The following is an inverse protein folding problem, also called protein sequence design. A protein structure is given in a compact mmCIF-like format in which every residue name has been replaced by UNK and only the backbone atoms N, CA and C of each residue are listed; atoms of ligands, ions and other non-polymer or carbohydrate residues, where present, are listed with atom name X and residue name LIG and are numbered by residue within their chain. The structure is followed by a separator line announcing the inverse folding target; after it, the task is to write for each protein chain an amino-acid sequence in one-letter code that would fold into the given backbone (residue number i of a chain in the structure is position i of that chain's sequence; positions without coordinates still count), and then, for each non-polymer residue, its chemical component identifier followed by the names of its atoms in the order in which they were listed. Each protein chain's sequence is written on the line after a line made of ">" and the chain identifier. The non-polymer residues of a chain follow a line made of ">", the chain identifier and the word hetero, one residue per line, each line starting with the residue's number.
data_IF_319442666761
#
_entry.id   IF_319442666761
#
_cell.length_a   1.000
_cell.length_b   1.000
_cell.length_c   1.000
_cell.angle_alpha   90.00
_cell.angle_beta   90.00
_cell.angle_gamma   90.00
#
_symmetry.space_group_name_H-M   'P 1'
#
loop_
_entity.id
_entity.type
_entity.pdbx_description
1 polymer ?
#
# COMPACT_ATOMS: atom_id res chain seq x y z
N UNK A 1 3.70 10.38 10.06
CA UNK A 1 2.23 11.06 10.69
C UNK A 1 1.76 12.26 9.62
N UNK A 2 2.60 13.50 9.85
CA UNK A 2 1.93 14.58 9.59
C UNK A 2 1.72 14.71 7.78
N UNK A 3 2.52 13.73 7.63
CA UNK A 3 1.99 13.76 5.88
C UNK A 3 1.08 13.26 5.39
N UNK A 4 0.37 12.34 5.89
CA UNK A 4 -1.14 11.73 6.35
C UNK A 4 -2.29 13.29 6.29
N UNK A 5 -1.95 14.49 6.26
CA UNK A 5 -2.87 15.93 6.70
C UNK A 5 -2.62 15.86 4.97
N UNK A 6 -4.37 16.44 4.43
CA UNK A 6 -4.81 16.42 3.06
C UNK A 6 -3.53 16.91 1.73
N UNK A 7 -3.47 16.98 0.76
CA UNK A 7 -2.20 17.66 -0.30
C UNK A 7 -0.83 17.13 -0.23
N UNK A 8 -0.88 16.37 1.09
CA UNK A 8 0.33 16.05 1.05
C UNK A 8 0.84 14.18 0.53
N UNK A 9 2.18 14.56 -0.24
CA UNK A 9 2.56 13.33 -0.23
C UNK A 9 2.65 11.84 1.31
N UNK A 10 2.38 10.97 1.09
CA UNK A 10 2.38 10.26 2.20
C UNK A 10 3.83 9.74 2.29
N UNK A 11 4.53 9.93 3.18
CA UNK A 11 6.00 9.15 3.36
C UNK A 11 5.98 7.62 3.42
N UNK A 12 7.00 7.35 2.67
CA UNK A 12 7.08 5.46 2.60
C UNK A 12 6.90 4.68 3.75
N UNK A 13 7.50 5.38 5.52
CA UNK A 13 7.21 4.73 5.84
C UNK A 13 6.05 4.55 7.07
N UNK A 14 5.06 5.76 6.70
CA UNK A 14 3.28 5.72 6.43
C UNK A 14 2.95 4.17 5.83
N UNK A 15 2.98 4.23 5.16
CA UNK A 15 2.94 2.69 4.25
C UNK A 15 3.45 1.45 4.52
N UNK A 16 4.61 1.54 5.00
CA UNK A 16 5.24 0.20 5.53
C UNK A 16 4.52 0.05 7.33
N UNK A 17 4.20 1.03 7.88
CA UNK A 17 3.44 1.18 8.78
C UNK A 17 1.77 0.68 8.85
N UNK A 18 0.99 0.99 7.91
CA UNK A 18 -0.14 0.51 7.42
C UNK A 18 0.48 -1.00 6.88
N UNK A 19 1.38 -1.44 6.11
CA UNK A 19 1.30 -2.79 5.70
C UNK A 19 1.46 -4.01 7.00
N UNK A 20 2.58 -3.43 7.52
CA UNK A 20 2.51 -3.84 9.31
C UNK A 20 1.02 -4.30 10.15
N UNK A 21 0.21 -3.31 9.98
CA UNK A 21 -0.94 -3.21 10.85
C UNK A 21 -1.46 -4.27 9.79
N UNK A 22 -1.85 -4.15 8.68
CA UNK A 22 -2.48 -5.32 8.00
C UNK A 22 -2.07 -6.93 8.39
N UNK A 23 -0.88 -7.02 8.20
CA UNK A 23 -0.34 -8.22 8.62
C UNK A 23 -0.61 -8.39 9.97
N UNK A 24 -0.40 -8.17 10.78
CA UNK A 24 -0.71 -8.47 12.46
C UNK A 24 -2.02 -8.99 12.20
N UNK A 25 -3.37 -7.79 11.65
CA UNK A 25 -4.36 -7.99 11.36
C UNK A 25 -4.70 -9.34 10.72
N UNK A 26 -4.17 -9.90 9.88
CA UNK A 26 -4.69 -10.89 9.14
C UNK A 26 -3.53 -12.45 9.81
N UNK A 27 -2.85 -12.25 10.44
CA UNK A 27 -2.50 -13.24 11.60
C UNK A 27 -3.53 -13.19 12.65
N UNK A 28 -3.98 -12.33 13.14
CA UNK A 28 -5.23 -12.22 14.16
C UNK A 28 -6.13 -12.70 13.66
N UNK A 29 -6.42 -12.76 12.70
CA UNK A 29 -7.96 -13.99 12.14
C UNK A 29 -8.06 -15.29 12.77
N UNK A 30 -8.75 -15.38 13.65
CA UNK A 30 -8.92 -16.89 14.04
C UNK A 30 -9.22 -17.91 12.87
N UNK A 31 -9.12 -18.80 12.99
CA UNK A 31 -9.87 -19.88 11.65
C UNK A 31 -11.05 -19.89 12.64
N UNK A 32 -11.99 -19.82 11.93
CA UNK A 32 -13.33 -20.19 12.30
C UNK A 32 -13.96 -21.21 13.20
N UNK A 33 -14.32 -20.94 14.03
CA UNK A 33 -14.50 -21.90 15.34
C UNK A 33 -15.79 -22.93 14.32
N UNK A 34 -15.80 -24.32 14.03
CA UNK A 34 -16.15 -25.16 13.42
C UNK A 34 -17.77 -25.10 13.54
N UNK A 35 -18.41 -24.09 13.45
CA UNK A 35 -20.05 -23.55 13.45
C UNK A 35 -20.08 -24.84 11.77
N UNK A 36 -21.02 -25.68 12.36
CA UNK A 36 -21.66 -27.00 11.77
C UNK A 36 -22.10 -26.56 10.19
N UNK A 37 -22.91 -25.29 9.92
CA UNK A 37 -23.40 -25.10 8.65
C UNK A 37 -23.08 -23.46 7.90
N UNK A 38 -22.16 -23.53 7.84
CA UNK A 38 -21.62 -21.85 7.26
C UNK A 38 -21.19 -22.32 6.20
N UNK A 39 -21.37 -22.95 4.58
CA UNK A 39 -20.46 -22.79 3.85
C UNK A 39 -20.13 -21.13 3.64
N UNK A 40 -18.86 -21.09 3.98
CA UNK A 40 -17.60 -19.90 4.38
C UNK A 40 -16.37 -19.95 3.29
N UNK A 41 -16.51 -19.51 2.56
CA UNK A 41 -15.28 -19.07 1.66
C UNK A 41 -14.02 -19.52 2.85
N UNK A 42 -12.84 -20.21 2.66
CA UNK A 42 -11.52 -19.81 3.11
C UNK A 42 -11.05 -18.22 3.16
N UNK A 43 -10.47 -18.09 4.55
CA UNK A 43 -9.55 -16.87 4.26
C UNK A 43 -8.96 -16.74 3.70
N UNK A 44 -8.44 -15.66 2.51
CA UNK A 44 -7.47 -15.42 1.78
C UNK A 44 -6.64 -15.06 2.48
N UNK A 45 -5.37 -15.93 2.52
CA UNK A 45 -3.93 -15.46 3.01
C UNK A 45 -3.25 -14.51 2.40
N UNK A 46 -3.26 -13.33 3.19
CA UNK A 46 -2.54 -12.09 2.35
C UNK A 46 -1.57 -11.66 3.27
N UNK A 47 -0.28 -11.09 2.31
CA UNK A 47 0.82 -10.80 3.27
C UNK A 47 1.03 -9.25 2.20
N UNK A 48 1.80 -7.97 3.12
CA UNK A 48 2.46 -7.02 2.63
C UNK A 48 3.52 -7.15 3.11
N UNK A 49 4.45 -7.21 2.03
CA UNK A 49 5.68 -6.81 2.01
C UNK A 49 6.35 -5.18 1.79
N UNK A 50 7.59 -4.82 2.73
CA UNK A 50 7.44 -3.46 2.64
C UNK A 50 7.97 -2.62 1.25
N UNK A 51 7.69 -1.40 1.39
CA UNK A 51 7.98 -0.76 0.06
C UNK A 51 9.57 -0.73 -0.26
N UNK A 52 10.31 -0.74 0.67
CA UNK A 52 12.09 -1.46 0.04
C UNK A 52 12.48 -2.26 -0.83
N UNK A 53 11.39 -3.55 -1.38
CA UNK A 53 11.51 -4.33 -1.71
C UNK A 53 12.45 -4.08 -3.44
N UNK A 54 11.71 -2.52 -3.89
CA UNK A 54 11.90 -2.45 -5.73
C UNK A 54 12.35 -1.15 -5.22
N UNK A 55 13.94 -0.49 -5.28
CA UNK A 55 14.24 0.95 -5.55
C UNK A 55 14.06 1.53 -7.02
N UNK A 56 14.10 2.94 -6.94
CA UNK A 56 14.23 3.66 -8.02
C UNK A 56 15.44 3.70 -8.71
N UNK A 57 16.83 3.80 -7.55
CA UNK A 57 17.72 3.27 -8.52
C UNK A 57 18.56 1.51 -9.11
N UNK A 58 17.19 0.99 -8.78
CA UNK A 58 17.29 -0.80 -9.24
C UNK A 58 16.76 -0.57 -11.00
N UNK A 59 15.55 -0.24 -10.79
CA UNK A 59 14.65 0.73 -12.10
C UNK A 59 15.74 1.07 -12.79
N UNK A 60 16.36 1.97 -12.58
CA UNK A 60 17.17 2.66 -13.62
C UNK A 60 18.40 2.29 -13.71
N UNK A 61 18.73 1.38 -13.02
CA UNK A 61 20.05 0.41 -13.57
C UNK A 61 20.82 1.57 -12.97
N UNK A 62 21.59 2.14 -12.29
CA UNK A 62 22.60 2.84 -11.35
C UNK A 62 22.82 1.98 -10.51
N UNK A 63 22.25 0.95 -10.23
CA UNK A 63 23.72 -0.05 -9.39
C UNK A 63 23.55 -1.67 -10.11
N UNK A 64 24.17 -2.56 -9.72
CA UNK A 64 24.76 -3.48 -10.18
C UNK A 64 23.82 -4.44 -9.76
N UNK A 65 23.77 -5.64 -10.65
CA UNK A 65 22.49 -6.82 -10.77
C UNK A 65 23.07 -7.56 -9.27
N UNK A 66 23.83 -7.79 -9.19
CA UNK A 66 24.34 -7.99 -7.77
C UNK A 66 23.83 -7.21 -5.98
N UNK A 67 24.35 -6.37 -6.61
CA UNK A 67 24.05 -5.43 -5.39
C UNK A 67 22.16 -4.92 -5.55
N UNK A 68 21.64 -4.93 -6.81
CA UNK A 68 20.23 -5.13 -6.47
C UNK A 68 19.11 -6.35 -6.09
N UNK A 69 19.85 -7.65 -6.20
CA UNK A 69 19.37 -8.26 -5.33
C UNK A 69 19.83 -8.38 -3.84
N UNK A 70 21.17 -8.33 -3.34
CA UNK A 70 21.77 -7.87 -1.69
C UNK A 70 20.52 -6.85 -1.14
N UNK A 71 20.31 -5.84 -2.01
CA UNK A 71 19.45 -4.53 -1.07
C UNK A 71 18.24 -5.62 -1.19
N UNK A 72 17.26 -6.06 -2.07
CA UNK A 72 16.21 -7.20 -1.99
C UNK A 72 15.95 -7.94 -0.91
N UNK A 73 17.02 -9.32 -0.79
CA UNK A 73 17.48 -9.69 -0.48
C UNK A 73 17.41 -9.52 0.70
N UNK A 74 18.27 -8.48 1.31
CA UNK A 74 18.51 -7.88 2.71
C UNK A 74 16.76 -7.08 3.63
N UNK A 75 16.15 -6.68 2.55
CA UNK A 75 15.13 -6.03 2.86
C UNK A 75 13.64 -7.22 3.32
N UNK A 76 13.52 -8.31 2.37
CA UNK A 76 12.65 -9.36 2.36
C UNK A 76 13.09 -9.83 3.79
N UNK A 77 14.64 -10.37 4.16
CA UNK A 77 14.99 -11.40 5.22
C UNK A 77 15.29 -10.31 6.75
N UNK A 78 15.31 -8.93 6.53
CA UNK A 78 14.89 -8.27 7.86
C UNK A 78 13.54 -8.33 8.08
N UNK A 79 12.20 -8.26 7.15
CA UNK A 79 11.02 -8.29 7.08
C UNK A 79 10.84 -9.60 7.95
N UNK A 80 10.97 -10.74 7.26
CA UNK A 80 10.64 -12.20 7.73
C UNK A 80 11.60 -12.58 8.97
N UNK A 81 12.48 -11.62 9.36
CA UNK A 81 13.48 -11.92 10.40
C UNK A 81 13.10 -13.35 11.56
N UNK A 82 12.18 -12.99 11.94
CA UNK A 82 11.40 -14.06 13.12
C UNK A 82 10.86 -15.38 12.91
N UNK A 83 10.23 -15.61 11.31
CA UNK A 83 9.87 -16.44 11.12
C UNK A 83 10.30 -17.81 9.41
N UNK A 84 10.12 -18.75 10.13
CA UNK A 84 10.41 -19.60 8.67
C UNK A 84 9.84 -19.47 7.57
N UNK A 85 10.65 -18.86 6.85
CA UNK A 85 9.91 -17.90 5.53
C UNK A 85 10.07 -19.46 4.76
N UNK A 86 10.20 -20.92 4.52
CA UNK A 86 9.59 -21.67 4.06
C UNK A 86 8.71 -21.89 4.25
N UNK A 87 8.36 -22.11 5.44
CA UNK A 87 6.62 -22.05 5.76
C UNK A 87 5.41 -21.49 5.57
N UNK A 88 6.09 -20.00 5.72
CA UNK A 88 5.42 -18.73 5.65
C UNK A 88 4.91 -18.62 4.28
N UNK A 89 6.16 -18.33 3.65
CA UNK A 89 5.77 -18.75 1.80
C UNK A 89 4.59 -19.66 1.47
N UNK A 90 5.03 -20.97 1.87
CA UNK A 90 3.75 -21.84 1.59
C UNK A 90 2.04 -21.43 2.23
N UNK A 91 2.39 -20.89 2.85
CA UNK A 91 0.48 -20.42 3.42
C UNK A 91 -0.10 -19.57 2.86
N UNK A 92 0.92 -17.99 1.97
CA UNK A 92 0.47 -16.83 1.82
C UNK A 92 -0.33 -17.45 0.50
N UNK A 93 -1.53 -17.14 -0.13
CA UNK A 93 -1.97 -16.53 -1.23
C UNK A 93 -1.85 -15.59 -1.68
N UNK A 94 -1.62 -14.33 -1.84
CA UNK A 94 -1.86 -13.02 -2.06
C UNK A 94 -0.35 -12.29 -1.43
N UNK A 95 0.25 -11.97 -1.95
CA UNK A 95 1.71 -11.17 -2.24
C UNK A 95 1.92 -10.08 -2.47
N UNK A 96 2.25 -9.17 -1.49
CA UNK A 96 1.55 -7.70 -2.04
C UNK A 96 2.97 -6.90 -1.41
N UNK A 97 3.39 -6.04 -2.97
CA UNK A 97 4.18 -5.19 -3.36
C UNK A 97 4.15 -3.98 -3.23
N UNK A 98 3.96 -3.27 -2.31
CA UNK A 98 3.86 -1.76 -2.93
C UNK A 98 5.27 -1.05 -3.47
N UNK A 99 4.82 -0.55 -4.08
CA UNK A 99 5.86 0.04 -5.30
C UNK A 99 5.82 1.35 -5.09
N UNK A 100 7.48 2.24 -5.02
CA UNK A 100 7.52 3.53 -5.38
C UNK A 100 8.73 3.67 -6.41
N UNK A 101 8.17 4.29 -8.25
CA UNK A 101 9.08 4.28 -9.15
C UNK A 101 8.41 5.63 -10.03
N UNK A 102 9.44 6.63 -9.85
CA UNK A 102 9.24 7.83 -10.76
C UNK A 102 8.16 8.75 -10.47
N UNK A 103 8.73 9.06 -8.93
CA UNK A 103 7.68 9.12 -7.82
C UNK A 103 6.29 9.25 -7.65
N UNK A 104 5.68 8.05 -8.40
CA UNK A 104 4.60 7.32 -8.18
C UNK A 104 4.34 6.25 -7.12
N UNK A 105 3.07 5.81 -6.78
CA UNK A 105 2.78 4.78 -5.86
C UNK A 105 1.66 3.99 -6.30
N UNK A 106 1.98 2.79 -6.41
CA UNK A 106 0.55 1.30 -6.81
C UNK A 106 0.96 0.07 -6.35
N UNK A 107 0.46 -0.49 -6.52
CA UNK A 107 0.49 -2.01 -5.87
C UNK A 107 0.75 -3.06 -6.47
N UNK A 108 1.58 -3.87 -6.33
CA UNK A 108 1.63 -5.37 -7.10
C UNK A 108 1.76 -6.20 -6.43
N UNK A 109 0.37 -7.21 -7.21
CA UNK A 109 -0.14 -8.65 -6.13
C UNK A 109 0.10 -9.77 -6.72
N UNK A 110 1.24 -10.94 -6.49
CA UNK A 110 0.99 -12.08 -7.10
C UNK A 110 0.23 -13.22 -5.63
N UNK A 111 -0.54 -13.70 -6.60
CA UNK A 111 -1.35 -15.17 -6.53
C UNK A 111 -0.64 -16.47 -7.00
N UNK A 112 -0.22 -16.51 -5.10
CA UNK A 112 0.63 -17.76 -5.56
C UNK A 112 0.03 -18.87 -5.42
N UNK A 113 -0.67 -18.94 -5.07
CA UNK A 113 -1.74 -20.36 -4.29
C UNK A 113 -3.20 -20.86 -5.52
N UNK A 114 -3.43 -19.97 -6.35
CA UNK A 114 -3.96 -20.35 -7.63
C UNK A 114 -3.45 -21.66 -8.09
N UNK A 115 -4.03 -22.45 -8.58
CA UNK A 115 -3.07 -23.33 -9.72
C UNK A 115 -2.60 -22.83 -10.96
N UNK A 116 -3.33 -21.65 -11.09
CA UNK A 116 -2.59 -20.34 -12.38
C UNK A 116 -1.94 -19.56 -11.78
N UNK A 117 -0.63 -18.94 -11.33
CA UNK A 117 -0.49 -17.57 -11.06
C UNK A 117 -0.91 -16.78 -11.29
N UNK A 118 -1.18 -15.67 -10.82
CA UNK A 118 -1.46 -14.28 -11.40
C UNK A 118 -0.73 -13.40 -11.21
N UNK A 119 -0.70 -12.24 -11.95
CA UNK A 119 0.14 -10.80 -11.29
C UNK A 119 -0.78 -9.38 -11.60
N UNK A 120 -1.41 -8.90 -10.86
CA UNK A 120 -2.00 -7.87 -10.88
C UNK A 120 -1.67 -6.75 -9.81
N UNK A 121 -1.39 -5.45 -10.81
CA UNK A 121 -0.97 -4.31 -10.58
C UNK A 121 -2.58 -3.35 -9.96
N UNK A 122 -2.26 -2.82 -9.12
CA UNK A 122 -3.34 -1.80 -8.55
C UNK A 122 -2.72 -0.77 -8.38
N UNK A 123 -3.91 0.18 -9.40
CA UNK A 123 -3.19 1.50 -9.04
C UNK A 123 -4.50 2.48 -9.47
N UNK A 124 -4.27 3.68 -9.26
CA UNK A 124 -5.65 4.62 -9.48
C UNK A 124 -5.31 5.52 -11.19
N UNK A 125 -3.79 5.10 -11.55
CA UNK A 125 -3.54 5.55 -12.85
C UNK A 125 -4.40 4.76 -13.93
N UNK A 126 -4.62 5.62 -14.97
CA UNK A 126 -4.93 4.69 -16.46
C UNK A 126 -4.14 3.80 -17.40
N UNK A 127 -2.93 4.05 -17.10
CA UNK A 127 -1.98 3.63 -17.63
C UNK A 127 -1.71 2.54 -17.86
N UNK A 128 -0.74 1.71 -19.10
CA UNK A 128 -0.77 0.56 -19.30
C UNK A 128 -0.08 -0.60 -18.77
N UNK A 129 0.08 -1.84 -18.68
CA UNK A 129 1.58 -2.18 -18.15
C UNK A 129 2.83 -1.65 -19.06
N UNK A 130 2.64 -2.20 -20.59
CA UNK A 130 3.99 -1.69 -21.33
C UNK A 130 4.34 -0.43 -20.89
N UNK A 131 3.23 0.79 -20.93
CA UNK A 131 3.85 2.50 -20.57
C UNK A 131 4.40 2.36 -19.17
N UNK A 132 4.17 1.78 -18.15
CA UNK A 132 4.09 2.28 -16.82
C UNK A 132 4.99 1.24 -16.06
N UNK A 133 4.64 0.23 -16.06
CA UNK A 133 4.77 -0.79 -14.57
C UNK A 133 5.86 -2.01 -15.09
N UNK A 134 6.57 -2.04 -16.40
CA UNK A 134 7.08 -3.14 -17.09
C UNK A 134 8.53 -3.30 -16.73
N UNK A 135 9.15 -1.87 -16.66
CA UNK A 135 10.61 -2.32 -16.02
C UNK A 135 10.32 -2.98 -14.03
N UNK A 136 9.59 -1.84 -13.43
CA UNK A 136 10.28 -2.25 -11.83
C UNK A 136 9.08 -3.87 -11.51
N UNK A 137 8.11 -4.17 -12.73
CA UNK A 137 7.35 -5.16 -12.42
C UNK A 137 8.48 -6.72 -12.82
N UNK A 138 8.99 -6.56 -14.26
CA UNK A 138 10.19 -7.28 -14.54
C UNK A 138 10.86 -7.86 -13.61
N UNK A 139 11.61 -7.27 -12.84
CA UNK A 139 12.66 -6.88 -12.12
C UNK A 139 11.71 -7.70 -10.81
N UNK A 140 10.87 -6.88 -10.16
CA UNK A 140 10.32 -7.84 -9.29
C UNK A 140 9.93 -9.05 -9.50
N UNK A 141 8.87 -9.60 -10.35
CA UNK A 141 9.50 -11.27 -10.64
C UNK A 141 10.83 -11.47 -10.64
N UNK A 142 12.01 -11.42 -11.24
CA UNK A 142 13.28 -11.97 -11.04
C UNK A 142 13.51 -12.05 -9.97
N UNK A 143 13.09 -11.36 -9.03
CA UNK A 143 13.50 -11.33 -7.51
C UNK A 143 12.99 -11.95 -7.01
N UNK A 144 11.08 -12.06 -6.77
CA UNK A 144 10.74 -12.77 -6.43
C UNK A 144 10.45 -13.90 -6.41
N UNK A 145 10.91 -14.55 -7.65
CA UNK A 145 10.71 -15.90 -8.20
C UNK A 145 12.43 -16.27 -7.72
N UNK A 146 13.17 -15.90 -8.07
CA UNK A 146 14.69 -16.32 -7.29
C UNK A 146 14.72 -16.49 -6.10
N UNK A 147 13.94 -16.04 -4.76
CA UNK A 147 13.43 -15.80 -3.26
C UNK A 147 12.40 -16.97 -3.06
N UNK A 148 11.79 -17.28 -3.70
CA UNK A 148 11.06 -18.47 -3.76
C UNK A 148 11.69 -19.90 -4.18
N UNK A 149 12.79 -19.72 -5.14
CA UNK A 149 13.58 -21.08 -5.51
C UNK A 149 14.36 -21.20 -4.50
N UNK A 150 14.82 -20.03 -3.51
CA UNK A 150 15.85 -20.27 -2.62
C UNK A 150 15.00 -21.17 -1.49
N UNK A 151 14.01 -21.22 -1.46
CA UNK A 151 13.33 -21.28 -0.33
C UNK A 151 12.83 -22.50 -0.63
N UNK A 152 13.08 -23.54 -1.80
CA UNK A 152 12.47 -24.61 -2.63
C UNK A 152 10.69 -24.34 -2.67
N UNK A 153 9.82 -23.17 -3.19
CA UNK A 153 8.70 -23.02 -3.40
C UNK A 153 8.31 -23.15 -4.64
N UNK A 154 7.10 -23.97 -4.98
CA UNK A 154 7.45 -24.90 -6.44
C UNK A 154 6.66 -24.06 -7.20
N UNK A 155 6.57 -22.83 -6.83
CA UNK A 155 5.67 -21.43 -7.61
C UNK A 155 6.87 -20.52 -8.38
N UNK A 156 8.05 -20.43 -7.87
CA UNK A 156 9.22 -20.08 -8.43
C UNK A 156 9.17 -19.77 -10.20
N UNK A 157 9.23 -20.88 -10.81
CA UNK A 157 8.71 -20.45 -12.56
C UNK A 157 7.73 -20.15 -12.78
N UNK A 158 6.71 -19.89 -12.13
CA UNK A 158 5.02 -19.82 -12.40
C UNK A 158 5.23 -17.89 -12.61
N UNK A 159 6.25 -17.74 -10.95
CA UNK A 159 6.33 -16.31 -11.27
C UNK A 159 7.53 -15.53 -12.13
N UNK A 160 8.47 -16.25 -11.89
CA UNK A 160 8.91 -15.53 -13.60
C UNK A 160 8.35 -15.31 -14.42
N UNK A 161 7.65 -16.02 -15.15
CA UNK A 161 6.80 -16.09 -16.50
C UNK A 161 5.41 -15.73 -16.65
N UNK A 162 4.62 -15.25 -14.68
CA UNK A 162 3.53 -14.49 -15.00
C UNK A 162 3.41 -13.38 -16.09
N UNK A 163 2.25 -13.06 -16.80
CA UNK A 163 1.70 -11.42 -16.97
C UNK A 163 1.43 -11.13 -16.30
N UNK A 164 1.96 -9.54 -16.13
CA UNK A 164 1.56 -8.51 -15.53
C UNK A 164 -0.03 -7.82 -16.04
N UNK A 165 -1.41 -7.94 -14.80
CA UNK A 165 -2.41 -7.36 -15.49
C UNK A 165 -2.90 -6.36 -14.70
N UNK A 166 -2.95 -4.98 -15.88
CA UNK A 166 -3.02 -3.54 -14.90
C UNK A 166 -5.14 -4.03 -14.19
N UNK A 167 -5.59 -3.73 -13.21
CA UNK A 167 -7.17 -3.48 -13.17
C UNK A 167 -6.96 -1.97 -13.39
N UNK A 168 -8.16 -1.93 -13.96
CA UNK A 168 -8.68 -0.32 -13.97
C UNK A 168 -9.92 -0.18 -13.61
N UNK A 169 -9.97 0.20 -12.21
CA UNK A 169 -11.35 0.45 -11.26
C UNK A 169 -11.87 1.87 -12.22
N UNK A 170 -13.16 1.45 -11.46
CA UNK A 170 -14.27 1.96 -11.77
C UNK A 170 -13.77 4.19 -11.64
N UNK A 171 -13.58 3.91 -9.78
CA UNK A 171 -12.57 5.33 -9.35
C UNK A 171 -10.84 5.89 -9.83
N UNK A 172 -10.36 5.12 -11.02
CA UNK A 172 -9.03 5.39 -11.83
C UNK A 172 -9.17 6.97 -11.77
N UNK A 173 -8.07 8.05 -11.76
CA UNK A 173 -7.67 9.12 -11.85
C UNK A 173 -6.87 9.84 -13.01
N UNK A 174 -6.91 10.97 -13.40
CA UNK A 174 -6.26 11.47 -14.55
C UNK A 174 -5.13 12.34 -14.10
N UNK A 175 -5.50 12.87 -12.94
CA UNK A 175 -4.78 14.41 -12.44
C UNK A 175 -4.36 13.63 -10.74
N UNK A 176 -5.31 13.02 -10.21
CA UNK A 176 -4.86 12.90 -8.77
C UNK A 176 -3.53 12.17 -8.35
N UNK A 177 -2.67 12.78 -8.50
CA UNK A 177 -1.15 12.12 -8.18
C UNK A 177 -1.01 12.39 -6.89
N UNK A 178 -1.25 12.93 -5.98
CA UNK A 178 -0.87 13.10 -4.79
C UNK A 178 -1.37 11.93 -4.11
N UNK A 179 -2.82 11.80 -4.35
CA UNK A 179 -3.26 10.31 -3.53
C UNK A 179 -2.89 9.50 -3.48
N UNK A 180 -1.77 8.77 -5.08
CA UNK A 180 -1.78 7.26 -5.17
C UNK A 180 -1.61 6.45 -4.31
N UNK A 181 -0.77 6.96 -2.57
CA UNK A 181 -0.43 6.27 -1.97
C UNK A 181 -1.64 6.03 -0.62
N UNK A 182 -2.50 6.99 -0.83
CA UNK A 182 -4.08 6.68 -0.17
C UNK A 182 -4.53 5.65 -0.90
N UNK A 183 -4.58 5.82 -2.38
CA UNK A 183 -5.52 4.47 -2.95
C UNK A 183 -4.70 3.09 -3.10
N UNK A 184 -3.52 3.49 -2.80
CA UNK A 184 -2.67 2.31 -2.40
C UNK A 184 -2.89 1.14 -1.34
N UNK A 185 -3.30 2.45 -0.70
CA UNK A 185 -3.28 1.78 1.18
C UNK A 185 -5.16 1.38 1.44
N UNK A 186 -5.32 1.74 0.70
CA UNK A 186 -7.22 1.54 0.14
C UNK A 186 -7.21 0.06 -0.34
N UNK A 187 -6.22 -0.23 -1.19
CA UNK A 187 -6.19 -1.26 -1.95
C UNK A 187 -5.59 -2.33 -1.73
N UNK A 188 -4.49 -2.40 -0.56
CA UNK A 188 -3.80 -3.14 0.33
C UNK A 188 -5.21 -4.03 1.58
N UNK A 189 -5.70 -2.96 1.63
CA UNK A 189 -6.85 -2.93 3.05
C UNK A 189 -7.97 -3.96 2.33
N UNK A 190 -8.59 -3.48 1.09
CA UNK A 190 -9.48 -4.20 0.69
C UNK A 190 -9.40 -5.10 -0.35
N UNK A 191 -8.26 -5.01 -1.14
CA UNK A 191 -8.17 -6.34 -2.25
C UNK A 191 -8.14 -7.71 -1.57
N UNK A 192 -8.96 -8.88 -2.04
CA UNK A 192 -8.83 -10.15 -1.59
C UNK A 192 -8.87 -11.00 -2.94
N UNK A 193 -8.35 -10.42 -4.05
CA UNK A 193 -8.11 -11.43 -4.72
C UNK A 193 -9.69 -11.28 -6.34
N UNK A 194 -10.46 -10.72 -5.86
CA UNK A 194 -12.03 -10.40 -6.72
C UNK A 194 -11.39 -9.94 -7.91
N UNK A 195 -12.66 -10.02 -9.09
CA UNK A 195 -11.81 -9.23 -10.56
C UNK A 195 -12.69 -7.97 -9.87
N UNK A 196 -12.26 -7.04 -11.25
CA UNK A 196 -12.37 -5.32 -11.13
C UNK A 196 -14.18 -5.51 -11.01
N UNK A 197 -14.78 -6.03 -11.65
CA UNK A 197 -16.33 -5.89 -11.55
C UNK A 197 -16.46 -6.22 -10.22
N UNK A 198 -16.44 -6.85 -9.01
CA UNK A 198 -17.02 -7.32 -7.85
C UNK A 198 -16.21 -6.56 -6.96
N UNK A 199 -15.02 -5.69 -7.44
CA UNK A 199 -14.18 -5.31 -5.82
C UNK A 199 -14.85 -3.86 -6.41
N UNK A 200 -15.36 -3.37 -5.24
CA UNK A 200 -15.86 -2.14 -4.68
C UNK A 200 -15.25 -1.73 -3.19
N UNK A 201 -14.58 -0.58 -3.29
CA UNK A 201 -13.72 0.50 -1.93
C UNK A 201 -14.70 1.48 -1.79
N UNK A 202 -15.73 1.68 -1.96
CA UNK A 202 -16.74 2.96 -2.30
C UNK A 202 -16.26 4.41 -2.33
N UNK A 203 -15.34 4.08 -3.32
CA UNK A 203 -14.72 5.65 -4.18
C UNK A 203 -15.59 5.76 -5.48
N UNK A 204 -15.97 7.02 -5.28
CA UNK A 204 -16.52 7.56 -7.09
C UNK A 204 -15.60 7.72 -7.84
N UNK A 205 -15.99 7.67 -9.31
CA UNK A 205 -15.05 8.22 -10.29
C UNK A 205 -14.47 9.42 -9.95
N UNK A 206 -13.42 10.07 -10.28
CA UNK A 206 -12.32 11.43 -10.14
C UNK A 206 -13.36 12.41 -10.36
N UNK A 207 -13.75 12.96 -9.20
CA UNK A 207 -14.47 14.60 -8.91
C UNK A 207 -14.33 14.94 -7.34
N UNK A 208 -15.27 16.24 -7.05
CA UNK A 208 -14.62 16.52 -5.57
C UNK A 208 -15.08 15.52 -4.54
N UNK A 209 -16.52 15.14 -4.99
CA UNK A 209 -16.72 13.68 -3.91
C UNK A 209 -14.98 12.59 -3.76
N UNK A 210 -14.77 12.46 -5.16
CA UNK A 210 -13.67 11.92 -4.95
C UNK A 210 -12.61 12.32 -3.46
N UNK A 211 -12.06 13.12 -3.96
CA UNK A 211 -11.50 14.40 -3.05
C UNK A 211 -11.62 14.13 -1.39
N UNK A 212 -12.98 14.13 -1.38
CA UNK A 212 -13.57 14.94 -0.25
C UNK A 212 -13.64 13.39 0.31
N UNK A 213 -14.00 12.12 -0.02
CA UNK A 213 -13.21 10.67 0.27
C UNK A 213 -11.99 10.27 0.74
N UNK A 214 -11.31 10.50 0.08
CA UNK A 214 -9.98 10.46 0.17
C UNK A 214 -9.28 11.16 1.69
N UNK A 215 -9.44 12.61 1.51
CA UNK A 215 -9.64 13.31 2.90
C UNK A 215 -9.93 12.62 4.31
N UNK A 216 -11.68 12.07 4.11
CA UNK A 216 -12.14 10.99 4.83
C UNK A 216 -10.77 10.17 5.30
N UNK A 217 -10.29 8.85 4.05
CA UNK A 217 -9.54 8.11 4.32
C UNK A 217 -8.77 8.62 4.77
N UNK A 218 -7.88 9.24 4.58
CA UNK A 218 -6.89 9.72 5.05
C UNK A 218 -6.52 10.39 6.98
N UNK A 219 -8.03 10.71 7.57
CA UNK A 219 -8.06 10.79 8.55
C UNK A 219 -7.87 9.16 9.27
N UNK A 220 -9.11 8.45 8.46
CA UNK A 220 -9.18 6.86 8.73
C UNK A 220 -7.73 5.95 8.95
N UNK A 221 -7.04 5.90 7.91
CA UNK A 221 -5.73 5.74 8.19
C UNK A 221 -4.96 6.39 9.14
N UNK A 222 -4.89 7.65 9.35
CA UNK A 222 -4.08 7.92 10.56
C UNK A 222 -4.59 7.78 11.64
N UNK A 223 -5.74 7.78 11.82
CA UNK A 223 -6.91 7.21 13.04
C UNK A 223 -6.52 5.72 13.53
N UNK A 224 -6.40 4.74 12.83
CA UNK A 224 -5.72 3.50 12.90
C UNK A 224 -5.01 3.26 13.04
N UNK A 225 -3.59 3.80 12.22
CA UNK A 225 -2.30 3.69 12.92
C UNK A 225 -1.98 4.02 14.14
N UNK A 226 -2.57 5.11 14.49
CA UNK A 226 -2.65 6.31 15.96
C UNK A 226 -2.63 5.47 17.40
N UNK A 227 -3.94 4.85 16.41
CA UNK A 227 -4.81 3.53 17.81
C UNK A 227 -4.54 2.57 17.67
N UNK A 228 -4.12 1.77 16.70
CA UNK A 228 -3.97 0.28 16.91
C UNK A 228 -3.01 -0.29 18.24
N UNK A 229 -3.38 -1.34 18.47
CA UNK A 229 -2.64 -2.08 19.64
C UNK A 229 -1.25 -2.15 19.08
N UNK A 230 -0.85 -2.59 17.57
CA UNK A 230 0.95 -2.74 17.53
C UNK A 230 1.18 -1.29 17.87
N UNK A 231 0.62 -0.57 18.02
CA UNK A 231 1.16 0.92 18.13
C UNK A 231 1.36 1.00 19.62
N UNK A 232 3.06 1.01 20.35
CA UNK A 232 3.78 1.14 21.30
C UNK A 232 3.27 2.57 22.09
N UNK A 233 2.69 3.55 21.78
CA UNK A 233 2.18 4.67 21.84
C UNK A 233 0.66 4.67 21.66
N UNK A 234 0.41 3.49 21.15
CA UNK A 234 -1.15 3.69 20.97
C UNK A 234 -2.38 4.99 22.45
N UNK A 235 -2.11 4.33 23.86
CA UNK A 235 -2.84 4.35 24.69
C UNK A 235 -1.92 6.26 25.19
N UNK A 236 -0.74 6.29 25.02
CA UNK A 236 -0.26 7.95 24.94
C UNK A 236 -1.21 8.98 23.87
N UNK A 237 -1.62 8.21 22.69
CA UNK A 237 -2.45 8.67 21.65
C UNK A 237 -3.88 9.28 22.05
N UNK A 238 -4.48 8.07 22.78
CA UNK A 238 -5.80 7.95 23.47
C UNK A 238 -5.45 9.19 24.90
N UNK A 239 -4.65 8.94 25.50
CA UNK A 239 -4.81 10.19 26.48
C UNK A 239 -4.78 12.02 25.78
N UNK A 240 -3.47 11.54 24.91
CA UNK A 240 -4.16 12.89 24.06
C UNK A 240 -4.84 13.42 23.62
N UNK A 241 -5.77 12.55 22.74
CA UNK A 241 -6.85 12.94 22.33
C UNK A 241 -8.03 13.40 22.95
N UNK A 242 -8.35 12.57 24.64
CA UNK A 242 -8.71 12.97 25.57
C UNK A 242 -8.79 14.14 26.17
N UNK A 243 -7.46 14.45 26.09
CA UNK A 243 -7.32 15.73 26.89
C UNK A 243 -7.37 17.05 25.82
N UNK A 244 -6.78 16.44 24.58
CA UNK A 244 -7.30 17.27 23.88
C UNK A 244 -9.15 18.10 23.49
N UNK A 245 -9.76 16.98 23.80
CA UNK A 245 -11.10 17.04 23.62
C UNK A 245 -11.42 18.12 24.81
N UNK A 246 -11.03 18.22 25.98
CA UNK A 246 -11.47 18.94 27.27
C UNK A 246 -10.88 20.14 26.86
N UNK A 247 -10.42 20.85 25.83
CA UNK A 247 -9.95 21.99 25.49
C UNK A 247 -10.76 22.63 25.00
N UNK A 248 -10.91 24.17 25.17
CA UNK A 248 -11.99 24.88 24.62
C UNK A 248 -12.03 25.00 23.01
N UNK A 249 -13.36 24.81 22.18
CA UNK A 249 -13.25 24.71 21.03
C UNK A 249 -12.67 25.93 20.35
N UNK A 250 -12.33 27.37 20.77
CA UNK A 250 -11.43 28.32 20.07
C UNK A 250 -9.95 28.07 19.74
N UNK A 251 -9.76 27.72 21.21
CA UNK A 251 -7.96 27.32 21.77
C UNK A 251 -7.66 26.14 20.56
N UNK A 252 -8.50 24.77 20.42
CA UNK A 252 -8.18 24.07 20.05
C UNK A 252 -8.39 23.95 18.56
N UNK A 253 -9.01 25.06 17.73
CA UNK A 253 -8.92 25.67 16.62
C UNK A 253 -7.50 26.47 16.31
N UNK A 254 -7.25 27.31 17.56
CA UNK A 254 -5.89 28.22 17.54
C UNK A 254 -4.77 26.93 17.48
N UNK A 255 -4.95 25.90 17.93
CA UNK A 255 -3.70 24.95 18.26
C UNK A 255 -3.38 24.28 16.79
N UNK A 256 -4.56 23.79 16.37
CA UNK A 256 -4.45 23.40 15.11
C UNK A 256 -4.08 24.14 13.79
N UNK A 257 -4.61 25.25 13.57
CA UNK A 257 -4.25 26.39 12.69
C UNK A 257 -2.82 26.64 12.88
N UNK A 258 -2.52 26.99 13.85
CA UNK A 258 -0.79 26.97 14.36
C UNK A 258 0.08 25.82 13.52
N UNK A 259 -0.40 24.86 13.91
CA UNK A 259 0.15 23.65 13.92
C UNK A 259 -0.06 23.48 12.37
N UNK A 260 -0.82 23.32 11.41
CA UNK A 260 -0.74 23.55 10.36
C UNK A 260 0.14 24.91 10.01
N UNK A 261 0.57 25.66 10.12
CA UNK A 261 1.43 26.97 9.74
C UNK A 261 2.73 26.40 9.96
N UNK A 262 3.17 25.75 11.31
CA UNK A 262 3.95 25.53 11.74
C UNK A 262 4.51 24.87 10.37
N UNK A 263 4.28 23.27 10.18
CA UNK A 263 4.60 22.63 9.26
C UNK A 263 4.28 23.41 7.39
N UNK A 264 3.62 24.09 7.76
CA UNK A 264 4.22 24.70 6.13
C UNK A 264 5.67 25.59 6.13
N UNK A 265 5.93 26.62 6.94
CA UNK A 265 6.75 27.20 7.25
C UNK A 265 8.12 26.31 7.40
N UNK A 266 8.25 24.77 7.80
CA UNK A 266 9.38 23.80 8.12
C UNK A 266 9.52 23.19 6.84
N UNK A 267 8.31 22.92 6.00
CA UNK A 267 8.29 21.69 4.95
C UNK A 267 7.21 22.85 3.58
N UNK A 268 7.56 23.72 2.75
CA UNK A 268 6.72 24.60 2.04
C UNK A 268 6.32 23.52 1.35
N UNK A 269 4.70 23.55 0.86
CA UNK A 269 4.42 22.56 -0.54
C UNK A 269 5.23 23.44 -1.43
N UNK A 270 6.12 21.56 -2.22
CA UNK A 270 6.26 21.89 -3.61
C UNK A 270 5.27 22.58 -4.00
N UNK A 271 5.59 23.47 -5.07
CA UNK A 271 4.75 24.03 -6.34
C UNK A 271 3.80 23.30 -6.72
N UNK A 272 2.40 22.46 -6.86
CA UNK A 272 2.12 21.52 -7.80
C UNK A 272 1.73 22.80 -8.79
N UNK A 273 2.37 22.62 -9.82
CA UNK A 273 2.32 23.28 -11.07
C UNK A 273 0.76 22.89 -11.55
N UNK A 274 -0.27 23.89 -11.16
CA UNK A 274 -1.93 24.00 -11.25
C UNK A 274 -1.27 24.12 -13.13
N UNK A 275 -1.96 22.91 -13.79
CA UNK A 275 -2.00 23.05 -14.99
C UNK A 275 -3.46 23.45 -15.16
N UNK A 276 -3.23 24.65 -15.61
CA UNK A 276 -4.71 25.59 -15.92
C UNK A 276 -5.57 24.77 -16.71
N UNK A 277 -6.68 23.80 -15.91
CA UNK A 277 -7.72 23.68 -16.98
C UNK A 277 -8.56 24.90 -17.54
N UNK A 278 -7.63 25.14 -18.95
CA UNK A 278 -8.23 25.89 -19.62
C UNK A 278 -9.77 25.36 -20.33
N UNK A 279 -10.35 26.09 -19.90
CA UNK A 279 -12.04 25.73 -20.48
C UNK A 279 -11.92 25.36 -22.62
N UNK A 280 -12.08 24.09 -22.75
CA UNK A 280 -12.28 23.97 -23.85
C UNK A 280 -13.05 24.67 -24.55
N UNK A 281 -12.77 25.43 -25.36
CA UNK A 281 -13.73 26.30 -26.70
C UNK A 281 -14.77 25.02 -27.21
#
# INVERSE_FOLDING_TARGET
>A
METLAPSLWIDNNVVDCWGAILNYEESAKKDPSPKKNAKKAPLTKRHFFPTGCITEAMVQGTIGKGEQWDIFSAEISAHLKNVDASKFLAEIELAFFPIQVSGHFYVVVFNIKKSVTSMIILDNSPQSYVAKYKDACDLLKEFFARFLLEHAHPKSDNVMNVKGRVLHPKWKTNNNHVDCRVFAMIHMESYVGETVKNWDVGLCQESDMQVWLLRRMRFKIATKILLHELNLHSQKMYDLAFKFQEIDEQTRISIIVNAIKNRADRDPEKVVRKVMLKPDK
#
